data_IF_186406548203
#
_entry.id   IF_186406548203
#
_cell.length_a   1.000
_cell.length_b   1.000
_cell.length_c   1.000
_cell.angle_alpha   90.00
_cell.angle_beta   90.00
_cell.angle_gamma   90.00
#
_symmetry.space_group_name_H-M   'P 1'
#
loop_
_entity.id
_entity.type
_entity.pdbx_description
1 polymer ?
#
# COMPACT_ATOMS: atom_id res chain seq x y z
N UNK A 1 -18.46 4.63 -2.48
CA UNK A 1 -17.25 4.20 -3.48
C UNK A 1 -16.54 3.19 -3.41
N UNK A 2 -17.26 1.93 -3.70
CA UNK A 2 -17.17 0.61 -3.56
C UNK A 2 -16.53 0.01 -5.05
N UNK A 3 -16.34 0.84 -6.55
CA UNK A 3 -16.85 0.08 -7.38
C UNK A 3 -14.99 -0.20 -8.03
N UNK A 4 -14.05 0.09 -7.65
CA UNK A 4 -12.50 0.32 -8.00
C UNK A 4 -11.84 -1.36 -7.53
N UNK A 5 -12.63 -1.86 -6.30
CA UNK A 5 -11.90 -3.10 -5.62
C UNK A 5 -12.13 -4.17 -6.32
N UNK A 6 -13.79 -4.56 -6.87
CA UNK A 6 -13.91 -5.32 -7.49
C UNK A 6 -13.62 -5.87 -8.74
N UNK A 7 -13.27 -4.43 -9.68
CA UNK A 7 -13.13 -4.75 -10.73
C UNK A 7 -11.82 -4.85 -10.66
N UNK A 8 -10.52 -4.91 -10.03
CA UNK A 8 -9.07 -5.12 -10.58
C UNK A 8 -9.03 -6.90 -10.09
N UNK A 9 -9.54 -6.91 -8.55
CA UNK A 9 -9.59 -8.36 -8.47
C UNK A 9 -10.91 -9.65 -9.34
N UNK A 10 -11.53 -9.02 -10.02
CA UNK A 10 -12.28 -9.90 -11.23
C UNK A 10 -11.27 -9.51 -12.09
N UNK A 11 -10.41 -8.63 -12.86
CA UNK A 11 -9.57 -8.68 -14.15
C UNK A 11 -8.39 -10.07 -13.71
N UNK A 12 -7.81 -9.50 -12.76
CA UNK A 12 -6.96 -10.78 -12.08
C UNK A 12 -7.33 -12.44 -12.41
N UNK A 13 -8.39 -12.49 -11.61
CA UNK A 13 -8.92 -13.26 -11.25
C UNK A 13 -9.73 -14.32 -12.29
N UNK A 14 -10.30 -12.76 -13.96
CA UNK A 14 -10.59 -13.50 -14.69
C UNK A 14 -9.51 -13.60 -15.94
N UNK A 15 -8.23 -13.15 -15.83
CA UNK A 15 -7.06 -13.59 -16.34
C UNK A 15 -6.48 -14.71 -16.39
N UNK A 16 -6.58 -15.25 -15.03
CA UNK A 16 -6.00 -16.65 -14.13
C UNK A 16 -7.30 -17.16 -14.80
N UNK A 17 -8.34 -17.00 -14.90
CA UNK A 17 -9.38 -18.39 -14.94
C UNK A 17 -9.18 -18.82 -16.65
N UNK A 18 -9.03 -17.46 -17.71
CA UNK A 18 -8.92 -17.50 -18.57
C UNK A 18 -7.53 -18.49 -19.59
N UNK A 19 -6.54 -17.87 -18.44
CA UNK A 19 -5.10 -18.58 -18.54
C UNK A 19 -5.55 -20.32 -18.67
N UNK A 20 -5.67 -20.47 -17.71
CA UNK A 20 -6.21 -22.31 -16.94
C UNK A 20 -7.44 -22.34 -17.75
N UNK A 21 -8.21 -21.87 -18.60
CA UNK A 21 -9.55 -21.98 -19.07
C UNK A 21 -8.80 -22.21 -20.95
N UNK A 22 -7.41 -21.79 -21.25
CA UNK A 22 -6.68 -22.13 -22.23
C UNK A 22 -6.37 -23.04 -22.32
N UNK A 23 -5.51 -23.32 -21.31
CA UNK A 23 -4.44 -24.96 -21.06
C UNK A 23 -5.88 -26.00 -21.06
N UNK A 24 -6.99 -25.52 -20.37
CA UNK A 24 -7.61 -27.10 -20.12
C UNK A 24 -7.92 -26.76 -21.83
N UNK A 25 -8.74 -26.03 -22.16
CA UNK A 25 -9.64 -25.98 -23.51
C UNK A 25 -8.42 -26.36 -24.60
N UNK A 26 -7.17 -26.31 -24.50
CA UNK A 26 -6.24 -26.60 -25.46
C UNK A 26 -5.80 -28.21 -25.31
N UNK A 27 -6.36 -28.90 -23.90
CA UNK A 27 -6.06 -30.21 -24.03
C UNK A 27 -7.40 -31.03 -24.67
N UNK A 28 -8.39 -30.09 -24.62
CA UNK A 28 -9.80 -30.50 -25.29
C UNK A 28 -9.70 -30.59 -26.54
N UNK A 29 -9.19 -29.65 -27.21
CA UNK A 29 -9.38 -29.08 -28.74
C UNK A 29 -8.40 -30.06 -29.48
N UNK A 30 -6.83 -30.22 -28.61
CA UNK A 30 -5.82 -31.22 -29.19
C UNK A 30 -6.06 -32.80 -29.41
N UNK A 31 -7.60 -33.20 -28.35
CA UNK A 31 -8.35 -34.49 -28.65
C UNK A 31 -9.33 -34.24 -29.54
N UNK A 32 -9.72 -33.33 -29.64
CA UNK A 32 -10.92 -33.30 -30.73
C UNK A 32 -10.14 -32.87 -32.46
N UNK A 33 -9.08 -32.49 -32.80
CA UNK A 33 -8.10 -31.63 -33.74
C UNK A 33 -8.09 -33.60 -34.22
N UNK A 34 -7.75 -34.76 -33.35
CA UNK A 34 -7.52 -35.94 -33.72
C UNK A 34 -8.25 -36.66 -34.36
N UNK A 35 -9.62 -36.34 -33.96
CA UNK A 35 -11.23 -37.11 -34.80
C UNK A 35 -11.12 -36.51 -36.04
N UNK A 36 -11.10 -35.35 -36.48
CA UNK A 36 -10.98 -34.66 -38.03
C UNK A 36 -9.94 -34.74 -38.51
N UNK A 37 -8.47 -34.96 -38.49
CA UNK A 37 -7.69 -35.41 -38.93
C UNK A 37 -7.34 -36.59 -39.92
N UNK A 38 -8.53 -38.12 -38.76
CA UNK A 38 -8.33 -39.19 -39.84
C UNK A 38 -9.05 -39.00 -41.36
N UNK A 39 -10.03 -38.15 -41.70
CA UNK A 39 -10.88 -37.95 -42.61
C UNK A 39 -10.31 -37.32 -43.68
N UNK A 40 -8.94 -36.87 -43.52
CA UNK A 40 -8.28 -36.38 -44.49
C UNK A 40 -6.82 -36.48 -44.73
N UNK A 41 -7.01 -38.08 -44.42
CA UNK A 41 -5.48 -38.93 -44.53
C UNK A 41 -5.28 -39.48 -45.85
N UNK A 42 -5.60 -38.97 -47.11
CA UNK A 42 -5.83 -39.55 -48.28
C UNK A 42 -4.62 -38.82 -49.15
N UNK A 43 -3.09 -38.11 -48.84
CA UNK A 43 -2.10 -37.89 -49.22
C UNK A 43 -0.96 -37.19 -48.84
N UNK A 44 -0.65 -36.87 -47.41
CA UNK A 44 0.31 -36.38 -46.79
C UNK A 44 1.52 -37.60 -46.34
N UNK A 45 2.96 -37.57 -46.80
CA UNK A 45 3.66 -38.55 -45.92
C UNK A 45 3.33 -39.41 -44.53
N UNK A 46 3.36 -40.46 -44.34
CA UNK A 46 2.88 -40.97 -43.15
C UNK A 46 4.50 -40.52 -42.34
N UNK A 47 4.20 -40.34 -40.90
CA UNK A 47 5.37 -39.54 -40.21
C UNK A 47 6.02 -41.36 -39.82
N UNK A 48 7.16 -40.94 -40.03
CA UNK A 48 8.14 -41.95 -39.89
C UNK A 48 8.41 -41.48 -38.40
N UNK A 49 9.24 -43.07 -38.22
CA UNK A 49 9.20 -43.17 -36.87
C UNK A 49 9.71 -42.51 -36.11
N UNK A 50 11.20 -41.96 -36.49
CA UNK A 50 11.88 -40.87 -35.46
C UNK A 50 10.68 -39.59 -35.28
N UNK A 51 10.22 -39.27 -36.26
CA UNK A 51 9.10 -38.40 -36.02
C UNK A 51 8.32 -38.09 -34.82
N UNK A 52 7.51 -39.46 -35.18
CA UNK A 52 6.11 -40.25 -33.78
C UNK A 52 7.40 -40.16 -32.81
N UNK A 53 8.11 -40.60 -32.46
CA UNK A 53 9.09 -40.17 -31.26
C UNK A 53 9.53 -38.89 -30.65
N UNK A 54 9.92 -38.16 -31.39
CA UNK A 54 10.03 -36.84 -31.05
C UNK A 54 8.65 -36.16 -30.48
N UNK A 55 7.47 -36.50 -31.55
CA UNK A 55 6.25 -35.85 -31.01
C UNK A 55 5.96 -36.13 -29.86
N UNK A 56 6.11 -37.76 -29.21
CA UNK A 56 5.37 -37.89 -27.78
C UNK A 56 6.52 -37.25 -27.02
N UNK A 57 7.53 -36.98 -27.24
CA UNK A 57 8.73 -36.19 -26.23
C UNK A 57 8.39 -34.91 -25.90
N UNK A 58 8.24 -34.43 -27.04
CA UNK A 58 7.49 -33.07 -27.48
C UNK A 58 5.72 -32.64 -26.45
N UNK A 59 5.37 -33.64 -26.19
CA UNK A 59 4.47 -33.97 -26.09
C UNK A 59 4.39 -33.86 -23.93
N UNK A 60 5.49 -34.98 -23.88
CA UNK A 60 6.27 -34.99 -22.44
C UNK A 60 5.96 -33.92 -21.53
N UNK A 61 7.55 -32.98 -22.50
CA UNK A 61 7.56 -31.41 -22.49
C UNK A 61 6.54 -30.58 -21.82
N UNK A 62 5.78 -30.58 -22.77
CA UNK A 62 4.45 -29.78 -23.04
C UNK A 62 3.48 -29.54 -21.40
N UNK A 63 3.26 -31.04 -21.13
CA UNK A 63 2.25 -31.89 -20.33
C UNK A 63 3.61 -31.06 -18.64
N UNK A 64 4.65 -31.55 -18.64
CA UNK A 64 5.85 -30.69 -17.64
C UNK A 64 5.42 -29.43 -17.80
N UNK A 65 5.63 -28.64 -18.51
CA UNK A 65 5.23 -27.11 -18.59
C UNK A 65 3.85 -26.78 -18.21
N UNK A 66 2.88 -27.43 -18.48
CA UNK A 66 1.20 -26.88 -18.39
C UNK A 66 1.45 -27.62 -16.77
N UNK A 67 2.12 -28.72 -16.23
CA UNK A 67 1.81 -28.96 -14.59
C UNK A 67 2.81 -27.94 -13.64
N UNK A 68 3.42 -26.78 -14.71
CA UNK A 68 4.01 -25.92 -13.61
C UNK A 68 5.54 -25.74 -13.62
N UNK A 69 6.43 -26.91 -14.73
CA UNK A 69 7.42 -26.74 -14.67
C UNK A 69 7.85 -25.75 -16.01
N UNK A 70 7.98 -24.49 -15.84
CA UNK A 70 8.81 -23.23 -16.48
C UNK A 70 10.39 -23.49 -16.93
N UNK A 71 11.06 -24.74 -16.71
CA UNK A 71 12.35 -24.98 -16.30
C UNK A 71 12.47 -25.75 -17.36
N UNK A 72 11.76 -26.45 -17.95
CA UNK A 72 11.40 -27.54 -19.06
C UNK A 72 11.76 -26.80 -20.53
N UNK A 73 12.77 -27.17 -21.52
CA UNK A 73 12.99 -26.96 -22.96
C UNK A 73 12.93 -28.18 -24.03
N UNK A 74 12.34 -27.99 -24.97
CA UNK A 74 12.48 -28.72 -26.15
C UNK A 74 13.93 -28.40 -26.61
N UNK A 75 14.27 -29.73 -27.27
CA UNK A 75 15.83 -30.22 -28.15
C UNK A 75 15.08 -29.86 -29.48
N UNK A 76 15.68 -29.67 -30.65
CA UNK A 76 15.38 -29.59 -31.88
C UNK A 76 16.56 -30.53 -32.31
N UNK A 77 16.43 -31.28 -33.15
CA UNK A 77 16.85 -32.75 -33.64
C UNK A 77 17.60 -32.79 -35.24
N UNK A 78 17.13 -31.59 -35.98
CA UNK A 78 17.29 -31.78 -36.96
C UNK A 78 16.74 -33.15 -38.16
N UNK A 79 15.42 -33.35 -37.48
CA UNK A 79 15.24 -34.18 -37.87
C UNK A 79 14.20 -34.15 -39.10
N UNK A 80 13.34 -32.72 -38.66
CA UNK A 80 12.20 -32.10 -39.44
C UNK A 80 12.10 -30.65 -38.57
N UNK A 81 12.26 -30.26 -39.90
CA UNK A 81 12.82 -28.53 -39.24
C UNK A 81 10.75 -27.94 -39.30
N UNK A 82 9.65 -28.73 -39.43
CA UNK A 82 8.87 -28.41 -38.62
C UNK A 82 9.00 -28.19 -37.11
N UNK A 83 9.28 -29.38 -37.13
CA UNK A 83 9.42 -29.96 -34.96
C UNK A 83 10.50 -28.80 -34.87
N UNK A 84 11.46 -28.97 -35.61
CA UNK A 84 12.37 -27.56 -34.93
C UNK A 84 12.29 -26.16 -34.62
N UNK A 85 11.26 -25.94 -35.59
CA UNK A 85 10.84 -24.47 -35.44
C UNK A 85 9.67 -24.66 -34.26
N UNK A 86 8.80 -25.77 -33.99
CA UNK A 86 8.03 -25.92 -32.77
C UNK A 86 8.15 -25.67 -31.85
N UNK A 87 9.74 -26.50 -31.80
CA UNK A 87 10.57 -26.76 -30.26
C UNK A 87 11.24 -24.58 -29.58
N UNK A 88 11.62 -24.07 -31.05
CA UNK A 88 11.76 -22.68 -30.78
C UNK A 88 10.97 -22.26 -30.81
N UNK A 89 9.54 -22.28 -31.16
CA UNK A 89 8.65 -21.16 -30.81
C UNK A 89 8.29 -21.81 -29.28
N UNK A 90 7.85 -22.77 -28.81
CA UNK A 90 7.47 -23.57 -27.55
C UNK A 90 8.90 -22.70 -26.30
N UNK A 91 10.06 -23.06 -26.60
CA UNK A 91 11.03 -21.91 -26.12
C UNK A 91 10.90 -21.00 -25.68
N UNK A 92 10.89 -20.04 -26.48
CA UNK A 92 10.54 -18.69 -26.70
C UNK A 92 9.57 -18.53 -25.74
N UNK A 93 8.01 -18.45 -25.74
CA UNK A 93 6.77 -19.13 -24.93
C UNK A 93 6.97 -19.22 -23.97
N UNK A 94 7.56 -20.11 -23.57
CA UNK A 94 7.89 -20.62 -21.75
C UNK A 94 8.80 -19.87 -21.23
N UNK A 95 10.20 -19.17 -22.21
CA UNK A 95 10.92 -17.75 -21.44
C UNK A 95 10.09 -16.86 -21.33
N UNK A 96 9.09 -16.05 -21.91
CA UNK A 96 8.29 -14.78 -21.45
C UNK A 96 7.55 -15.68 -20.58
N UNK A 97 6.46 -17.07 -20.53
CA UNK A 97 6.26 -17.14 -19.13
C UNK A 97 6.79 -17.35 -18.07
N UNK A 98 8.40 -17.35 -18.20
CA UNK A 98 9.03 -17.92 -16.94
C UNK A 98 9.57 -16.40 -16.55
N UNK A 99 9.44 -15.68 -16.98
CA UNK A 99 9.82 -13.80 -16.78
C UNK A 99 8.58 -13.40 -16.45
N UNK A 100 7.69 -13.34 -16.93
CA UNK A 100 6.04 -13.07 -16.25
C UNK A 100 6.29 -13.55 -14.87
N UNK A 101 6.25 -14.80 -14.72
CA UNK A 101 5.67 -15.26 -13.73
C UNK A 101 7.12 -14.96 -12.48
N UNK A 102 8.61 -14.70 -13.04
CA UNK A 102 9.30 -14.10 -12.14
C UNK A 102 9.17 -12.67 -11.62
N UNK A 103 8.07 -11.78 -12.24
CA UNK A 103 8.04 -10.19 -12.33
C UNK A 103 6.95 -10.67 -11.11
N UNK A 104 5.96 -11.30 -11.21
CA UNK A 104 4.78 -11.46 -10.32
C UNK A 104 5.31 -11.86 -9.05
N UNK A 105 6.72 -12.84 -8.53
CA UNK A 105 6.91 -13.19 -7.48
C UNK A 105 7.50 -12.55 -6.90
N UNK A 106 8.08 -11.26 -7.32
CA UNK A 106 8.95 -9.88 -7.37
C UNK A 106 7.74 -9.38 -6.49
N UNK A 107 6.97 -8.50 -7.54
CA UNK A 107 5.76 -7.60 -7.21
C UNK A 107 5.24 -8.37 -6.06
N UNK A 108 4.90 -9.47 -5.48
CA UNK A 108 4.28 -9.90 -4.91
C UNK A 108 4.85 -9.97 -3.21
N UNK A 109 6.31 -10.02 -3.41
CA UNK A 109 7.33 -9.95 -2.15
C UNK A 109 7.62 -8.26 -2.00
N UNK A 110 7.45 -7.78 -2.96
CA UNK A 110 7.40 -6.51 -2.68
C UNK A 110 6.10 -5.56 -1.81
N UNK A 111 5.08 -6.15 -2.38
CA UNK A 111 3.35 -5.88 -1.67
C UNK A 111 3.23 -5.84 -0.28
N UNK A 112 4.08 -7.40 -0.28
CA UNK A 112 4.09 -7.79 1.30
C UNK A 112 4.98 -7.39 2.47
N UNK A 113 6.28 -6.79 1.93
CA UNK A 113 7.15 -5.79 2.34
C UNK A 113 6.51 -4.70 2.72
N UNK A 114 6.28 -4.27 1.67
CA UNK A 114 5.46 -2.71 1.51
C UNK A 114 4.28 -2.72 2.52
N UNK A 115 3.24 -3.60 2.63
CA UNK A 115 2.23 -3.86 3.70
C UNK A 115 3.15 -3.56 5.03
N UNK A 116 3.82 -4.32 5.41
CA UNK A 116 4.50 -4.08 6.86
C UNK A 116 4.99 -2.69 7.26
N UNK A 117 5.95 -1.98 6.43
CA UNK A 117 6.35 -0.82 6.29
C UNK A 117 5.10 0.08 6.98
N UNK A 118 3.68 0.05 5.92
CA UNK A 118 2.71 0.67 5.91
C UNK A 118 1.99 0.60 7.13
N UNK A 119 1.83 -0.76 7.97
CA UNK A 119 1.30 -0.53 9.15
C UNK A 119 2.22 -0.13 10.57
N UNK A 120 4.03 -0.12 10.13
CA UNK A 120 4.57 0.46 11.10
C UNK A 120 4.76 2.18 11.34
N UNK A 121 4.70 2.59 9.64
CA UNK A 121 4.27 4.29 9.63
C UNK A 121 2.86 4.18 10.07
N UNK A 122 1.68 3.70 9.86
CA UNK A 122 0.44 4.26 10.58
C UNK A 122 0.56 3.63 11.74
N UNK A 123 0.98 3.30 12.64
CA UNK A 123 1.35 3.18 14.10
C UNK A 123 1.80 4.55 14.54
N UNK A 124 3.05 4.61 13.57
CA UNK A 124 4.36 5.83 14.57
C UNK A 124 3.49 6.84 14.28
N UNK A 125 2.84 7.20 13.31
CA UNK A 125 1.79 8.63 12.74
C UNK A 125 0.70 8.88 14.04
N UNK A 126 -0.04 7.58 14.36
CA UNK A 126 -1.05 7.18 15.29
C UNK A 126 -0.60 7.78 16.38
N UNK A 127 0.47 7.46 17.37
CA UNK A 127 1.20 7.51 18.71
C UNK A 127 1.42 9.47 18.10
N UNK A 128 2.04 9.46 17.22
CA UNK A 128 2.25 11.36 16.99
C UNK A 128 0.87 12.02 17.25
N UNK A 129 -0.07 11.82 16.64
CA UNK A 129 -1.21 12.25 16.54
C UNK A 129 -2.02 11.82 17.69
N UNK A 130 -1.67 11.10 19.05
CA UNK A 130 -1.83 10.62 20.10
C UNK A 130 -1.43 11.62 21.05
N UNK A 131 -0.37 11.96 20.82
CA UNK A 131 1.11 12.79 21.50
C UNK A 131 0.11 14.50 21.05
N UNK A 132 0.22 14.86 20.38
CA UNK A 132 -0.66 15.79 19.84
C UNK A 132 -1.94 16.45 20.35
N UNK A 133 -2.95 15.19 20.22
CA UNK A 133 -4.38 14.92 20.92
C UNK A 133 -4.12 15.73 22.76
N UNK A 134 -3.09 15.03 23.43
CA UNK A 134 -2.82 15.18 24.67
C UNK A 134 -2.29 16.89 24.65
N UNK A 135 -1.32 16.89 23.98
CA UNK A 135 -0.63 18.54 23.99
C UNK A 135 -1.85 19.56 24.13
N UNK A 136 -2.91 19.41 23.11
CA UNK A 136 -4.08 20.40 22.70
C UNK A 136 -5.02 20.07 23.77
N UNK A 137 -4.97 19.10 24.65
CA UNK A 137 -5.76 19.08 25.49
C UNK A 137 -5.23 19.82 27.11
N UNK A 138 -3.90 20.19 26.90
CA UNK A 138 -3.03 20.64 28.24
C UNK A 138 -2.61 21.74 27.93
N UNK A 139 -2.78 22.35 26.40
CA UNK A 139 -2.78 23.87 26.10
C UNK A 139 -3.89 24.95 26.37
N UNK A 140 -5.21 23.93 26.20
CA UNK A 140 -6.53 24.29 26.04
C UNK A 140 -6.96 24.51 27.59
N UNK A 141 -6.49 23.45 28.39
CA UNK A 141 -6.77 23.73 30.40
C UNK A 141 -5.54 25.25 30.32
N UNK A 142 -4.30 25.11 30.13
CA UNK A 142 -3.69 26.24 30.19
C UNK A 142 -4.26 27.70 29.64
N UNK A 143 -4.33 27.79 28.61
CA UNK A 143 -5.17 28.66 28.13
C UNK A 143 -6.79 29.04 28.91
N UNK A 144 -7.65 28.09 29.27
CA UNK A 144 -8.22 28.56 30.33
C UNK A 144 -8.20 29.00 31.60
N UNK A 145 -6.78 28.65 32.20
CA UNK A 145 -6.29 29.03 33.34
C UNK A 145 -5.86 30.64 33.72
N UNK A 146 -5.17 30.56 32.01
CA UNK A 146 -4.49 32.21 31.89
C UNK A 146 -5.30 33.21 31.76
N UNK A 147 -6.35 32.50 31.02
CA UNK A 147 -7.99 33.79 30.64
C UNK A 147 -8.46 34.25 32.06
N UNK A 148 -9.14 33.14 32.96
CA UNK A 148 -9.06 33.37 34.59
C UNK A 148 -8.39 34.25 35.46
N UNK A 149 -6.67 34.09 34.92
CA UNK A 149 -6.01 35.01 35.50
C UNK A 149 -5.86 36.53 34.94
N UNK A 150 -5.87 36.85 33.43
CA UNK A 150 -6.06 37.78 32.92
C UNK A 150 -7.12 38.48 33.22
N UNK A 151 -8.53 38.06 33.26
CA UNK A 151 -9.52 38.43 34.00
C UNK A 151 -9.77 38.92 35.27
N UNK A 152 -9.37 38.29 36.38
CA UNK A 152 -9.01 38.83 37.44
C UNK A 152 -7.84 39.91 37.58
N UNK A 153 -6.78 39.83 37.34
CA UNK A 153 -6.19 40.89 36.81
C UNK A 153 -7.00 42.12 36.44
N UNK A 154 -7.44 42.14 35.44
CA UNK A 154 -8.29 43.57 34.66
C UNK A 154 -9.53 43.97 35.86
N UNK A 155 -10.16 42.99 36.38
CA UNK A 155 -10.92 44.02 37.76
C UNK A 155 -10.47 44.27 38.69
N UNK A 156 -8.78 43.85 39.12
CA UNK A 156 -8.08 43.92 39.98
C UNK A 156 -8.08 45.32 39.71
N UNK A 157 -7.61 46.02 38.29
CA UNK A 157 -7.05 47.26 38.03
C UNK A 157 -8.09 48.38 37.86
N UNK A 158 -9.11 47.75 37.20
CA UNK A 158 -10.42 48.45 37.58
C UNK A 158 -11.29 49.02 39.08
N UNK A 159 -10.63 48.37 39.76
CA UNK A 159 -11.00 48.63 40.93
C UNK A 159 -9.70 49.59 41.61
N UNK A 160 -8.33 49.46 41.60
CA UNK A 160 -7.74 50.48 42.08
C UNK A 160 -7.73 51.68 41.10
N UNK A 161 -8.20 51.75 39.51
CA UNK A 161 -9.24 53.04 39.06
C UNK A 161 -9.56 53.55 39.69
N UNK A 162 -11.04 52.83 39.80
CA UNK A 162 -12.21 53.53 40.67
C UNK A 162 -11.53 54.15 42.05
N UNK A 163 -11.06 53.33 42.54
CA UNK A 163 -10.38 54.39 43.87
C UNK A 163 -9.52 55.31 43.68
N UNK A 164 -8.58 55.51 43.10
CA UNK A 164 -7.94 56.85 42.32
C UNK A 164 -8.85 57.73 41.55
N UNK A 165 -9.63 57.50 41.23
CA UNK A 165 -10.48 58.50 40.34
C UNK A 165 -11.46 58.95 42.05
N UNK A 166 -11.79 58.10 42.70
CA UNK A 166 -12.37 58.90 44.31
C UNK A 166 -11.44 59.96 44.74
N UNK A 167 -10.20 59.30 45.30
CA UNK A 167 -8.86 60.61 45.29
C UNK A 167 -9.05 61.94 44.83
N UNK A 168 -9.08 61.17 43.26
CA UNK A 168 -8.73 62.72 42.35
C UNK A 168 -9.71 63.84 42.63
N UNK A 169 -10.91 63.11 42.89
CA UNK A 169 -12.51 63.96 43.22
C UNK A 169 -12.13 64.13 44.41
N UNK A 170 -11.76 63.74 45.51
CA UNK A 170 -11.77 64.57 46.73
C UNK A 170 -10.68 65.35 46.90
N UNK A 171 -9.59 65.44 46.30
CA UNK A 171 -8.00 65.65 46.38
C UNK A 171 -7.54 66.33 45.06
N UNK A 172 -8.69 67.46 44.17
CA UNK A 172 -8.37 67.79 43.13
C UNK A 172 -6.65 68.50 42.99
N UNK A 173 -5.97 68.66 43.70
CA UNK A 173 -4.84 69.45 43.86
C UNK A 173 -3.56 68.39 43.37
N UNK A 174 -4.15 66.97 43.58
CA UNK A 174 -3.53 65.61 43.65
C UNK A 174 -3.10 65.30 42.33
N UNK A 175 -1.81 65.37 41.47
CA UNK A 175 -1.89 64.48 39.84
C UNK A 175 -1.75 63.24 39.65
N UNK A 176 -2.79 62.62 39.92
CA UNK A 176 -3.28 61.25 39.35
C UNK A 176 -3.55 60.89 38.39
N UNK A 177 -4.28 61.81 37.56
CA UNK A 177 -4.80 61.62 36.25
C UNK A 177 -4.12 60.44 35.12
N UNK A 178 -2.54 61.16 34.66
CA UNK A 178 -1.49 60.22 34.71
C UNK A 178 -1.37 58.58 34.53
N UNK A 179 -1.76 58.47 36.08
CA UNK A 179 -1.59 56.82 36.63
C UNK A 179 -2.87 56.61 36.41
N UNK A 180 -4.11 56.91 36.48
CA UNK A 180 -5.32 56.30 35.88
C UNK A 180 -5.48 56.05 34.36
N UNK A 181 -4.76 57.23 33.48
CA UNK A 181 -4.63 56.38 32.28
C UNK A 181 -3.79 55.75 31.80
N UNK A 182 -2.65 55.27 32.37
CA UNK A 182 -1.61 54.19 32.56
C UNK A 182 -2.44 52.91 32.80
N UNK A 183 -3.09 53.05 33.91
CA UNK A 183 -4.02 51.61 34.43
C UNK A 183 -5.02 51.14 33.50
N UNK A 184 -5.61 52.41 32.77
CA UNK A 184 -6.65 52.19 31.83
C UNK A 184 -6.00 51.18 30.38
N UNK A 185 -5.11 51.88 30.10
CA UNK A 185 -4.20 51.30 28.95
C UNK A 185 -3.81 49.60 29.04
N UNK A 186 -3.53 49.20 30.58
CA UNK A 186 -2.89 48.10 30.80
C UNK A 186 -3.77 47.45 31.10
N UNK A 187 -5.35 47.92 31.53
CA UNK A 187 -6.40 46.94 31.36
C UNK A 187 -6.76 46.51 30.23
N UNK A 188 -6.60 47.58 28.75
CA UNK A 188 -6.60 47.33 27.65
C UNK A 188 -6.11 45.84 27.37
N UNK A 189 -4.42 45.74 27.21
CA UNK A 189 -3.92 45.42 27.06
C UNK A 189 -4.28 43.73 27.40
N UNK A 190 -4.45 44.00 28.70
CA UNK A 190 -5.27 42.48 29.38
C UNK A 190 -6.01 41.94 28.98
N UNK A 191 -7.21 43.31 28.23
CA UNK A 191 -8.52 42.16 27.74
C UNK A 191 -8.12 41.92 26.12
N UNK A 192 -6.94 42.49 25.75
CA UNK A 192 -6.69 41.91 24.37
C UNK A 192 -6.48 40.54 24.04
N UNK A 193 -5.21 40.28 25.58
CA UNK A 193 -4.62 39.09 25.38
C UNK A 193 -5.17 37.92 25.58
N UNK A 194 -6.60 38.29 26.80
CA UNK A 194 -7.55 37.51 26.62
C UNK A 194 -7.86 37.01 25.81
N UNK A 195 -8.67 38.33 24.84
CA UNK A 195 -8.69 37.43 23.04
C UNK A 195 -8.24 36.66 22.18
N UNK A 196 -7.11 36.76 22.49
CA UNK A 196 -5.66 36.16 21.63
C UNK A 196 -6.13 34.90 22.22
N UNK A 197 -5.94 34.38 23.92
CA UNK A 197 -6.69 32.97 24.14
C UNK A 197 -7.69 32.42 23.64
N UNK A 198 -9.06 33.18 23.18
CA UNK A 198 -10.05 32.65 23.00
C UNK A 198 -9.58 32.19 21.50
N UNK A 199 -9.09 32.91 20.70
CA UNK A 199 -8.57 32.59 19.08
C UNK A 199 -7.30 31.50 19.23
N UNK A 200 -6.85 31.26 20.24
CA UNK A 200 -5.71 29.74 20.06
C UNK A 200 -6.53 28.76 20.63
N UNK A 201 -7.62 28.20 21.02
CA UNK A 201 -8.66 27.56 21.83
C UNK A 201 -9.65 27.67 20.51
N UNK A 202 -9.92 28.25 19.94
CA UNK A 202 -10.44 27.72 18.53
C UNK A 202 -9.87 26.99 17.52
N UNK A 203 -8.62 27.88 17.38
CA UNK A 203 -7.41 27.19 16.73
C UNK A 203 -6.77 25.16 17.17
N UNK A 204 -7.21 25.28 18.78
CA UNK A 204 -6.68 24.32 19.05
C UNK A 204 -7.88 23.08 18.66
N UNK A 205 -9.27 23.44 18.75
CA UNK A 205 -10.05 22.62 18.75
C UNK A 205 -9.79 22.34 17.00
N UNK A 206 -10.10 23.21 16.02
CA UNK A 206 -9.93 22.85 14.47
C UNK A 206 -8.62 21.65 14.50
N UNK A 207 -7.24 22.23 14.84
CA UNK A 207 -5.98 20.85 15.29
C UNK A 207 -6.62 19.83 15.23
N UNK A 208 -7.38 19.64 16.77
CA UNK A 208 -7.63 18.29 17.19
C UNK A 208 -9.08 17.78 16.03
N UNK A 209 -9.75 18.44 15.67
CA UNK A 209 -10.34 17.53 14.20
C UNK A 209 -10.14 17.28 12.76
N UNK A 210 -8.89 17.85 12.76
CA UNK A 210 -7.76 17.22 12.12
C UNK A 210 -7.02 16.08 12.28
N UNK A 211 -6.68 15.87 13.27
CA UNK A 211 -5.93 14.76 13.78
C UNK A 211 -6.70 13.54 13.76
N UNK A 212 -8.27 13.99 14.62
CA UNK A 212 -9.02 12.68 14.15
C UNK A 212 -9.56 12.19 12.84
N UNK A 213 -9.73 13.47 11.96
CA UNK A 213 -9.42 12.79 10.63
C UNK A 213 -8.51 12.05 9.85
N UNK A 214 -7.09 12.68 9.95
CA UNK A 214 -6.30 11.42 9.90
C UNK A 214 -6.15 10.40 10.31
N UNK A 215 -6.59 10.44 11.45
CA UNK A 215 -6.34 9.11 12.59
C UNK A 215 -7.80 8.27 11.77
N UNK A 216 -8.84 8.62 11.30
CA UNK A 216 -9.62 8.14 10.75
C UNK A 216 -8.79 7.12 8.97
N UNK A 217 -8.32 8.18 8.51
CA UNK A 217 -8.05 8.04 7.15
C UNK A 217 -6.58 7.06 7.24
N UNK A 218 -5.56 6.88 8.19
CA UNK A 218 -5.15 5.67 8.67
C UNK A 218 -5.21 4.65 9.13
N UNK A 219 -6.65 4.29 9.58
CA UNK A 219 -7.10 3.12 9.89
C UNK A 219 -7.19 2.76 8.41
N UNK A 220 -8.12 3.53 7.44
CA UNK A 220 -8.52 3.39 6.19
C UNK A 220 -7.13 2.34 5.30
N UNK A 221 -6.20 3.58 5.50
CA UNK A 221 -4.96 3.01 5.13
C UNK A 221 -4.16 1.71 5.14
N UNK A 222 -4.37 1.33 6.68
CA UNK A 222 -3.92 0.06 7.40
C UNK A 222 -4.56 -0.93 6.52
N UNK A 223 -5.99 -0.68 6.53
CA UNK A 223 -7.00 -2.15 6.17
C UNK A 223 -6.24 -2.45 4.86
N UNK A 224 -6.30 -1.17 4.44
CA UNK A 224 -6.05 -1.96 2.62
C UNK A 224 -4.77 -2.48 2.94
N UNK A 225 -3.52 -1.80 3.37
CA UNK A 225 -2.29 -2.57 4.02
C UNK A 225 -2.91 -4.16 3.93
N UNK A 226 -3.66 -3.92 4.75
CA UNK A 226 -3.94 -5.87 5.11
C UNK A 226 -4.62 -5.98 4.15
N UNK A 227 -5.11 -5.73 3.76
CA UNK A 227 -6.23 -6.41 2.19
C UNK A 227 -4.72 -7.03 1.09
N UNK A 228 -4.50 -5.82 0.68
CA UNK A 228 -2.80 -6.38 0.08
C UNK A 228 -1.82 -7.51 0.20
N UNK A 229 -2.21 -7.50 1.76
CA UNK A 229 -1.21 -8.65 2.30
C UNK A 229 -2.13 -10.13 2.01
N UNK A 230 -3.30 -10.00 2.34
CA UNK A 230 -4.21 -11.02 2.13
C UNK A 230 -4.24 -11.39 1.27
N UNK A 231 -4.34 -10.74 -0.22
CA UNK A 231 -4.14 -11.09 -1.67
C UNK A 231 -2.79 -11.48 -2.16
N UNK A 232 -1.51 -11.00 -1.53
CA UNK A 232 -0.43 -11.55 -2.03
C UNK A 232 0.33 -12.90 -1.24
N UNK A 233 -0.45 -13.39 -0.17
CA UNK A 233 0.27 -14.58 0.28
C UNK A 233 -0.47 -15.67 -0.34
N UNK A 234 -2.14 -15.69 -0.78
CA UNK A 234 -2.60 -16.95 -1.62
C UNK A 234 -1.88 -16.58 -3.38
N UNK A 235 -1.70 -15.38 -3.92
CA UNK A 235 -1.05 -15.50 -5.07
C UNK A 235 0.58 -15.74 -5.06
N UNK A 236 1.58 -15.64 -3.81
CA UNK A 236 2.70 -16.39 -3.97
C UNK A 236 2.69 -17.51 -4.01
N UNK A 237 1.81 -18.42 -2.86
CA UNK A 237 1.54 -19.93 -2.99
C UNK A 237 1.28 -20.44 -4.55
N UNK A 238 0.15 -19.22 -5.37
CA UNK A 238 0.02 -19.96 -6.33
C UNK A 238 1.38 -20.03 -7.36
N UNK A 239 1.96 -18.77 -7.31
CA UNK A 239 3.32 -18.80 -8.02
C UNK A 239 4.44 -19.83 -7.59
N UNK A 240 4.17 -19.99 -6.34
CA UNK A 240 5.35 -20.95 -6.08
C UNK A 240 5.16 -22.82 -6.23
N UNK A 241 3.53 -22.50 -7.31
CA UNK A 241 3.49 -23.76 -7.92
C UNK A 241 4.40 -23.68 -9.26
N UNK A 242 4.93 -22.51 -9.78
CA UNK A 242 5.54 -22.26 -11.08
C UNK A 242 7.13 -22.35 -10.63
N UNK A 243 7.82 -23.56 -10.98
CA UNK A 243 9.38 -23.45 -11.39
C UNK A 243 9.81 -22.48 -12.34
N UNK A 244 10.85 -21.91 -11.97
CA UNK A 244 11.54 -20.87 -12.92
C UNK A 244 13.05 -20.83 -12.77
N UNK A 245 13.69 -20.67 -13.38
CA UNK A 245 15.09 -21.20 -13.79
C UNK A 245 16.15 -20.10 -12.65
N UNK A 246 15.27 -19.34 -12.36
CA UNK A 246 15.73 -18.29 -11.18
C UNK A 246 15.85 -18.83 -10.13
N UNK A 247 15.23 -19.28 -9.50
CA UNK A 247 14.64 -20.22 -8.17
C UNK A 247 15.84 -21.83 -8.13
N UNK A 248 16.33 -22.04 -9.70
CA UNK A 248 17.48 -23.28 -9.50
C UNK A 248 18.82 -22.65 -8.97
N UNK A 249 18.95 -21.39 -10.07
CA UNK A 249 19.97 -20.90 -9.78
C UNK A 249 20.74 -20.09 -8.78
N UNK A 250 19.59 -19.87 -7.60
CA UNK A 250 19.45 -19.03 -6.34
C UNK A 250 19.65 -20.56 -5.13
N UNK A 251 18.66 -21.49 -5.30
CA UNK A 251 19.23 -22.53 -4.68
C UNK A 251 21.02 -23.84 -5.07
N UNK A 252 21.12 -23.53 -5.94
CA UNK A 252 22.23 -23.88 -6.24
C UNK A 252 23.51 -23.24 -5.64
N UNK A 253 23.36 -21.60 -5.77
CA UNK A 253 24.08 -20.78 -5.27
C UNK A 253 24.43 -20.75 -3.77
N UNK A 254 23.20 -21.08 -3.02
CA UNK A 254 23.17 -21.46 -1.58
C UNK A 254 23.79 -23.14 -1.22
N UNK A 255 23.28 -23.76 -1.89
CA UNK A 255 23.99 -25.15 -1.76
C UNK A 255 25.46 -25.28 -2.08
N UNK A 256 26.10 -24.58 -3.21
CA UNK A 256 27.45 -24.08 -3.32
C UNK A 256 27.94 -22.98 -2.17
N UNK A 257 27.97 -22.29 -1.60
CA UNK A 257 28.07 -21.68 -0.04
C UNK A 257 28.06 -22.71 1.11
N UNK A 258 27.17 -23.16 1.03
CA UNK A 258 26.98 -24.27 2.45
C UNK A 258 27.86 -25.19 2.66
N UNK A 259 28.59 -25.71 1.39
CA UNK A 259 29.94 -26.80 0.98
C UNK A 259 31.07 -26.59 1.36
N UNK A 260 31.13 -25.01 1.23
CA UNK A 260 32.76 -24.29 1.50
C UNK A 260 33.03 -23.84 2.65
N UNK A 261 31.72 -23.94 3.69
CA UNK A 261 32.55 -23.84 5.78
C UNK A 261 32.51 -25.32 6.01
#
# INVERSE_FOLDING_TARGET
MSNGRDTNSNVVTRGLGALRDAFTGGSDDAEQTQTDEDTARTGGDEPTAPSKRTAEEYADTMQQCADGDLTVRMEGRGEDEAMDRMADEFNEMVSELEKTTDHLKSYVGEVEGAGVGVEESSDTVRRASDNVIDSMQTISGDIGAQREQLQAASETIDGVVAALEEVAASHPDADIEPQIARLEEQASEIRDAANIGEGVQTETQVVGATVAEQSAELNDVSRRANDLQRYATPLSAILDRFKTNSENESSLSNESAAVEE
#
